data_IF_912185113931
#
_entry.id   IF_912185113931
#
_cell.length_a   1.000
_cell.length_b   1.000
_cell.length_c   1.000
_cell.angle_alpha   90.00
_cell.angle_beta   90.00
_cell.angle_gamma   90.00
#
_symmetry.space_group_name_H-M   'P 1'
#
loop_
_entity.id
_entity.type
_entity.pdbx_description
1 polymer ?
#
# COMPACT_ATOMS: atom_id res chain seq x y z
N UNK A 1 -20.79 -32.44 -29.87
CA UNK A 1 -19.91 -31.21 -29.62
C UNK A 1 -20.40 -30.59 -28.32
N UNK A 2 -20.13 -30.44 -27.01
CA UNK A 2 -21.32 -29.79 -25.45
C UNK A 2 -20.81 -28.48 -25.44
N UNK A 3 -22.32 -27.69 -25.49
CA UNK A 3 -22.23 -26.25 -25.34
C UNK A 3 -21.31 -26.45 -24.21
N UNK A 4 -20.46 -25.27 -23.81
CA UNK A 4 -20.04 -24.72 -22.23
C UNK A 4 -20.77 -23.92 -21.96
N UNK A 5 -21.39 -24.00 -20.89
CA UNK A 5 -22.38 -23.57 -19.40
C UNK A 5 -21.53 -22.54 -19.40
N UNK A 6 -22.08 -21.40 -19.78
CA UNK A 6 -21.35 -19.99 -19.79
C UNK A 6 -21.92 -19.35 -17.94
N UNK A 7 -20.95 -18.95 -17.37
CA UNK A 7 -21.64 -19.33 -15.36
C UNK A 7 -22.46 -18.12 -15.87
N UNK A 8 -23.13 -18.23 -15.21
CA UNK A 8 -24.77 -16.56 -15.00
C UNK A 8 -23.79 -15.59 -13.83
N UNK A 9 -24.40 -15.02 -14.15
CA UNK A 9 -24.34 -13.26 -13.28
C UNK A 9 -23.86 -13.48 -11.89
N UNK A 10 -25.01 -14.73 -11.40
CA UNK A 10 -25.12 -14.89 -9.70
C UNK A 10 -23.46 -16.04 -9.47
N UNK A 11 -23.32 -16.82 -10.08
CA UNK A 11 -22.12 -17.67 -10.06
C UNK A 11 -20.46 -17.12 -10.61
N UNK A 12 -20.99 -15.39 -11.10
CA UNK A 12 -19.55 -15.01 -11.50
C UNK A 12 -19.36 -14.12 -9.63
N UNK A 13 -20.94 -13.48 -9.07
CA UNK A 13 -20.45 -12.68 -8.31
C UNK A 13 -19.97 -13.55 -6.74
N UNK A 14 -20.72 -15.07 -6.89
CA UNK A 14 -20.20 -15.57 -5.61
C UNK A 14 -18.83 -16.33 -5.81
N UNK A 15 -18.09 -15.90 -7.04
CA UNK A 15 -16.58 -16.46 -7.66
C UNK A 15 -15.43 -14.82 -7.30
N UNK A 16 -16.12 -14.06 -6.94
CA UNK A 16 -15.23 -12.83 -7.02
C UNK A 16 -15.34 -12.32 -5.68
N UNK A 17 -14.12 -12.45 -4.60
CA UNK A 17 -13.83 -12.34 -3.79
C UNK A 17 -13.95 -11.18 -3.12
N UNK A 18 -14.45 -10.54 -1.76
CA UNK A 18 -14.96 -9.26 -1.44
C UNK A 18 -14.11 -8.30 -1.88
N UNK A 19 -14.17 -7.03 -2.07
CA UNK A 19 -13.83 -6.08 -2.52
C UNK A 19 -12.51 -6.11 -0.81
N UNK A 20 -11.36 -5.89 -1.04
CA UNK A 20 -10.63 -5.25 0.39
C UNK A 20 -10.94 -4.11 0.96
N UNK A 21 -12.19 -3.59 1.60
CA UNK A 21 -12.56 -2.47 1.85
C UNK A 21 -11.88 -1.73 2.72
N UNK A 22 -10.52 -2.36 3.48
CA UNK A 22 -9.42 -2.04 4.42
C UNK A 22 -8.37 -1.03 3.30
N UNK A 23 -8.15 -1.74 1.42
CA UNK A 23 -7.23 -1.43 0.91
C UNK A 23 -8.32 -0.25 0.29
N UNK A 24 -9.68 -0.29 0.24
CA UNK A 24 -10.10 0.78 -0.63
C UNK A 24 -9.98 2.11 0.28
N UNK A 25 -10.48 2.43 1.86
CA UNK A 25 -10.24 3.07 2.58
C UNK A 25 -8.63 3.60 2.54
N UNK A 26 -7.64 3.29 2.94
CA UNK A 26 -6.49 3.62 3.00
C UNK A 26 -5.78 4.23 1.53
N UNK A 27 -6.73 3.83 0.43
CA UNK A 27 -5.83 4.81 -1.10
C UNK A 27 -5.51 3.84 -1.60
N UNK A 28 -5.63 2.74 -1.45
CA UNK A 28 -5.08 1.54 -2.31
C UNK A 28 -3.93 0.65 -1.36
N UNK A 29 -3.27 1.05 -0.37
CA UNK A 29 -2.33 0.85 0.68
C UNK A 29 -2.80 -0.53 1.30
N UNK A 30 -1.60 -1.52 1.78
CA UNK A 30 -1.69 -2.90 2.44
C UNK A 30 -1.88 -2.51 3.92
N UNK A 31 -2.19 -3.31 4.43
CA UNK A 31 -1.52 -4.06 5.90
C UNK A 31 -0.33 -4.76 5.72
N UNK A 32 0.79 -4.29 6.68
CA UNK A 32 1.92 -5.35 6.89
C UNK A 32 1.98 -5.05 8.21
N UNK A 33 2.47 -5.73 9.23
CA UNK A 33 3.05 -5.97 10.80
C UNK A 33 4.46 -6.19 10.48
N UNK A 34 5.09 -4.89 11.06
CA UNK A 34 6.64 -5.15 11.03
C UNK A 34 6.89 -5.14 12.73
N UNK A 35 7.78 -5.73 13.03
CA UNK A 35 8.28 -5.69 14.57
C UNK A 35 7.31 -5.24 15.79
N UNK A 36 5.78 -6.27 15.36
CA UNK A 36 4.82 -5.87 16.66
C UNK A 36 4.23 -4.72 15.95
N UNK A 37 4.31 -3.75 14.99
CA UNK A 37 3.73 -2.77 14.87
C UNK A 37 3.19 -2.86 13.96
N UNK A 38 1.50 -2.51 13.63
CA UNK A 38 1.10 -2.99 12.14
C UNK A 38 1.08 -1.33 11.29
N UNK A 39 1.26 -1.49 10.12
CA UNK A 39 1.92 -0.27 8.97
C UNK A 39 0.78 -0.31 7.75
N UNK A 40 0.67 0.92 7.36
CA UNK A 40 -0.46 0.73 6.29
C UNK A 40 0.73 0.98 5.56
N UNK A 41 0.93 0.53 4.17
CA UNK A 41 2.04 0.26 2.92
C UNK A 41 1.47 0.58 1.59
N UNK A 42 1.86 1.76 1.05
CA UNK A 42 1.54 1.85 -0.22
C UNK A 42 3.17 2.21 -1.38
N UNK A 43 3.12 0.91 -2.21
CA UNK A 43 3.98 1.66 -3.21
C UNK A 43 3.54 2.47 -3.93
N UNK A 44 4.82 3.15 -4.58
CA UNK A 44 4.76 4.79 -5.57
C UNK A 44 5.32 4.41 -6.36
N UNK A 45 4.72 4.48 -7.87
CA UNK A 45 5.83 4.25 -9.00
C UNK A 45 6.28 5.41 -9.40
N UNK A 46 7.65 5.19 -10.23
CA UNK A 46 8.07 6.61 -10.27
C UNK A 46 7.74 7.79 -11.25
N UNK A 47 6.63 7.31 -12.08
CA UNK A 47 6.12 8.44 -12.52
C UNK A 47 4.79 9.14 -11.47
N UNK A 48 4.71 8.64 -10.65
CA UNK A 48 3.87 9.54 -9.19
C UNK A 48 5.23 9.60 -8.19
N UNK A 49 6.46 9.61 -8.49
CA UNK A 49 7.68 10.39 -7.45
C UNK A 49 8.26 11.86 -7.82
N UNK A 50 7.16 12.81 -7.88
CA UNK A 50 7.53 13.91 -7.74
C UNK A 50 8.22 14.69 -7.50
N UNK A 51 8.73 14.18 -5.81
CA UNK A 51 9.29 15.23 -4.85
C UNK A 51 10.73 14.17 -4.66
N UNK A 52 11.34 15.11 -4.04
CA UNK A 52 12.11 14.54 -3.06
C UNK A 52 11.50 14.04 -1.72
N UNK A 53 12.35 13.04 -1.29
CA UNK A 53 11.84 12.78 0.31
C UNK A 53 13.22 12.02 1.00
N UNK A 54 13.62 12.28 2.10
CA UNK A 54 14.62 11.22 2.92
C UNK A 54 13.99 10.21 3.77
N UNK A 55 14.65 9.10 3.46
CA UNK A 55 14.87 7.56 3.65
C UNK A 55 15.24 7.49 5.28
N UNK A 56 13.89 6.96 6.09
CA UNK A 56 14.44 6.97 7.29
C UNK A 56 15.53 5.93 7.75
N UNK A 57 15.96 4.98 6.77
CA UNK A 57 16.09 3.71 6.86
C UNK A 57 18.07 3.67 7.09
N UNK A 58 18.07 4.52 5.40
CA UNK A 58 19.67 4.54 5.40
C UNK A 58 19.82 6.14 5.43
N UNK A 59 18.98 7.02 5.62
CA UNK A 59 19.28 8.81 5.40
C UNK A 59 19.69 9.01 4.40
N UNK A 60 19.70 8.33 3.69
CA UNK A 60 19.65 8.82 1.72
C UNK A 60 18.33 9.36 1.32
N UNK A 61 18.49 10.38 0.05
CA UNK A 61 16.98 11.19 -0.74
C UNK A 61 16.60 9.93 -1.31
N UNK A 62 15.24 9.36 -1.57
CA UNK A 62 14.64 9.25 -2.75
C UNK A 62 14.57 10.41 -3.33
N UNK A 63 15.04 10.43 -4.69
CA UNK A 63 14.79 11.11 -5.87
C UNK A 63 13.72 11.26 -6.29
N UNK A 64 13.41 12.45 -7.07
CA UNK A 64 12.06 12.22 -8.06
C UNK A 64 12.78 11.34 -9.01
N UNK A 65 11.34 10.88 -9.47
CA UNK A 65 11.37 9.31 -10.53
C UNK A 65 11.59 8.19 -10.18
N UNK A 66 12.45 7.89 -8.66
CA UNK A 66 12.26 6.45 -8.33
C UNK A 66 11.27 5.90 -7.82
N UNK A 67 11.37 4.87 -8.14
CA UNK A 67 9.80 4.17 -7.50
C UNK A 67 10.17 3.55 -5.84
N UNK A 68 9.43 3.82 -5.01
CA UNK A 68 9.90 3.90 -3.38
C UNK A 68 8.23 3.68 -2.39
N UNK A 69 8.31 3.22 -1.30
CA UNK A 69 7.51 2.72 -0.70
C UNK A 69 6.97 3.88 0.47
N UNK A 70 5.72 3.99 0.49
CA UNK A 70 5.40 4.90 1.37
C UNK A 70 4.45 4.02 2.76
N UNK A 71 4.92 4.71 3.76
CA UNK A 71 4.42 3.70 4.89
C UNK A 71 3.89 4.54 5.90
N UNK A 72 2.84 4.37 6.93
CA UNK A 72 2.17 5.40 7.78
C UNK A 72 1.19 3.91 8.85
N UNK A 73 1.73 4.32 10.39
CA UNK A 73 1.07 3.70 11.59
C UNK A 73 -0.46 3.64 11.60
N UNK A 74 -0.86 1.95 11.49
CA UNK A 74 -1.60 2.41 11.65
C UNK A 74 -3.03 2.10 12.99
N UNK A 75 -1.93 2.30 14.22
CA UNK A 75 -2.69 2.62 15.00
C UNK A 75 -2.26 4.21 15.62
N UNK A 76 -2.06 4.99 14.97
CA UNK A 76 -2.43 6.19 15.25
C UNK A 76 -3.19 7.20 16.46
N UNK A 77 -2.58 7.45 17.30
CA UNK A 77 -3.74 7.62 18.40
C UNK A 77 -4.74 9.02 17.98
N UNK A 78 -4.35 9.68 17.28
CA UNK A 78 -5.06 10.96 16.57
C UNK A 78 -5.71 10.33 14.86
N UNK A 79 -5.83 9.22 14.93
CA UNK A 79 -6.87 8.62 13.99
C UNK A 79 -6.36 8.68 12.96
N UNK A 80 -6.61 8.18 11.66
CA UNK A 80 -6.07 7.61 10.05
C UNK A 80 -5.22 9.00 9.90
N UNK A 81 -6.10 10.60 9.58
CA UNK A 81 -5.69 11.28 8.59
C UNK A 81 -4.22 12.41 9.77
N UNK A 82 -4.30 12.22 10.76
CA UNK A 82 -2.86 12.41 11.13
C UNK A 82 -1.60 11.45 11.27
N UNK A 83 -2.05 9.78 11.07
CA UNK A 83 -1.27 8.69 10.50
C UNK A 83 -0.74 9.35 8.96
N UNK A 84 -1.67 9.67 7.89
CA UNK A 84 -1.19 9.87 6.47
C UNK A 84 -0.51 11.24 6.41
N UNK A 85 -0.33 11.89 7.86
CA UNK A 85 0.39 13.11 7.05
C UNK A 85 2.09 12.88 7.93
N UNK A 86 2.02 11.82 9.42
CA UNK A 86 3.06 11.75 9.18
C UNK A 86 3.70 10.23 8.77
N UNK A 87 3.22 10.14 7.23
CA UNK A 87 4.04 9.03 6.54
C UNK A 87 5.23 9.47 6.42
N UNK A 88 5.91 8.35 6.21
CA UNK A 88 7.65 8.61 6.05
C UNK A 88 7.94 7.32 4.41
N UNK A 89 8.49 7.88 3.92
CA UNK A 89 9.16 7.60 2.41
C UNK A 89 10.64 6.79 2.67
N UNK A 90 10.50 5.42 1.76
CA UNK A 90 11.69 4.38 1.92
C UNK A 90 11.62 4.07 0.55
N UNK A 91 13.29 4.01 0.51
CA UNK A 91 13.22 3.01 -0.86
C UNK A 91 12.37 1.46 -1.05
N UNK A 92 11.77 0.95 -1.77
CA UNK A 92 11.74 -0.27 -2.06
C UNK A 92 12.60 -1.40 -1.11
N UNK A 93 14.20 -1.21 -1.47
CA UNK A 93 14.80 -2.12 -1.06
C UNK A 93 15.16 -2.06 0.73
N UNK A 94 15.09 -0.59 0.85
CA UNK A 94 15.29 0.17 2.31
C UNK A 94 13.91 -0.55 3.56
N UNK A 95 12.67 -0.30 3.02
CA UNK A 95 11.36 -1.05 3.63
C UNK A 95 11.58 -2.34 3.50
N UNK A 96 12.10 -2.95 2.41
CA UNK A 96 12.10 -4.61 2.86
C UNK A 96 13.61 -5.03 3.91
N UNK A 97 14.26 -4.57 4.37
CA UNK A 97 15.31 -4.80 5.10
C UNK A 97 15.39 -3.98 6.80
N UNK A 98 14.50 -3.09 6.79
CA UNK A 98 14.72 -2.42 7.92
C UNK A 98 13.85 -3.17 9.09
#
# INVERSE_FOLDING_TARGET
MARSRRANKYQRAARTPPRDVTRLAHGGARLETRRGVEWFVREIPAHRAEKAYRCPACGQEVPPGQAHVVAWSAEHLFGDDAAVRDRRHYHAHCWRIA
#
